data_IF_201602541758
#
_entry.id   IF_201602541758
#
_cell.length_a   1.000
_cell.length_b   1.000
_cell.length_c   1.000
_cell.angle_alpha   90.00
_cell.angle_beta   90.00
_cell.angle_gamma   90.00
#
_symmetry.space_group_name_H-M   'P 1'
#
loop_
_entity.id
_entity.type
_entity.pdbx_description
1 polymer ?
#
# COMPACT_ATOMS: atom_id res chain seq x y z
N UNK A 1 -1.45 -15.49 9.50
CA UNK A 1 -1.12 -14.82 8.65
C UNK A 1 0.20 -13.10 8.52
N UNK A 2 0.70 -13.50 7.82
CA UNK A 2 1.58 -12.10 7.29
C UNK A 2 1.78 -11.58 6.17
N UNK A 3 1.69 -10.18 6.47
CA UNK A 3 1.33 -9.79 5.07
C UNK A 3 2.56 -8.64 4.73
N UNK A 4 2.83 -8.73 4.38
CA UNK A 4 4.09 -7.22 3.27
C UNK A 4 3.26 -6.22 2.70
N UNK A 5 3.30 -4.68 3.25
CA UNK A 5 2.92 -3.82 2.86
C UNK A 5 4.29 -3.40 1.98
N UNK A 6 3.79 -2.73 0.58
CA UNK A 6 4.80 -2.63 0.20
C UNK A 6 4.33 -0.70 -0.15
N UNK A 7 5.54 -0.34 0.99
CA UNK A 7 5.49 1.18 1.43
C UNK A 7 6.77 1.55 0.89
N UNK A 8 7.05 2.70 -0.15
CA UNK A 8 7.93 3.44 -0.94
C UNK A 8 7.26 4.86 -0.22
N UNK A 9 6.18 5.72 -0.28
CA UNK A 9 6.07 6.64 0.46
C UNK A 9 3.92 6.92 -0.11
N UNK A 10 3.40 7.21 0.65
CA UNK A 10 2.18 7.54 0.31
C UNK A 10 0.97 6.46 1.72
N UNK A 11 -0.39 6.51 1.49
CA UNK A 11 -0.98 6.08 2.66
C UNK A 11 -1.61 4.79 2.08
N UNK A 12 -1.79 4.64 1.13
CA UNK A 12 -2.71 3.46 -0.08
C UNK A 12 -2.03 1.96 0.17
N UNK A 13 -1.26 1.75 0.15
CA UNK A 13 -0.54 0.54 0.41
C UNK A 13 -0.99 -0.15 2.04
N UNK A 14 -0.64 0.93 2.89
CA UNK A 14 -0.39 0.56 4.10
C UNK A 14 -2.23 0.23 4.75
N UNK A 15 -2.87 1.39 3.97
CA UNK A 15 -4.33 1.38 4.23
C UNK A 15 -5.18 0.11 4.02
N UNK A 16 -4.87 -0.34 2.94
CA UNK A 16 -4.95 -1.79 2.30
C UNK A 16 -5.14 -2.58 3.07
N UNK A 17 -3.64 -2.83 3.12
CA UNK A 17 -3.40 -4.34 3.89
C UNK A 17 -3.94 -4.06 5.74
N UNK A 18 -3.83 -2.86 6.09
CA UNK A 18 -4.88 -3.01 7.29
C UNK A 18 -6.30 -3.08 7.20
N UNK A 19 -7.02 -2.92 6.04
CA UNK A 19 -8.17 -2.79 5.62
C UNK A 19 -8.07 -4.42 5.52
N UNK A 20 -7.42 -5.28 4.93
CA UNK A 20 -7.72 -6.48 5.02
C UNK A 20 -7.08 -7.42 6.25
N UNK A 21 -6.73 -6.47 6.81
CA UNK A 21 -6.27 -7.49 7.96
C UNK A 21 -7.36 -7.34 9.24
N UNK A 22 -7.31 -6.59 9.13
CA UNK A 22 -9.34 -5.76 10.22
C UNK A 22 -10.20 -6.99 9.61
N UNK A 23 -10.61 -6.63 8.67
CA UNK A 23 -11.40 -7.82 8.13
C UNK A 23 -11.35 -9.53 8.16
N UNK A 24 -9.67 -9.90 8.06
CA UNK A 24 -9.29 -11.65 8.46
C UNK A 24 -10.13 -11.42 9.88
N UNK A 25 -9.64 -10.28 10.91
CA UNK A 25 -9.91 -11.17 12.20
C UNK A 25 -10.84 -10.93 12.62
N UNK A 26 -12.19 -10.09 12.05
CA UNK A 26 -13.66 -9.79 12.19
C UNK A 26 -14.01 -11.15 12.15
N UNK A 27 -14.13 -11.47 10.84
CA UNK A 27 -15.15 -13.20 10.33
C UNK A 27 -13.92 -13.72 10.73
N UNK A 28 -12.49 -14.11 11.62
CA UNK A 28 -11.80 -15.74 11.92
C UNK A 28 -11.58 -15.14 13.55
N UNK A 29 -12.14 -15.80 14.36
CA UNK A 29 -11.99 -15.52 15.90
C UNK A 29 -10.33 -16.09 16.10
N UNK A 30 -9.62 -16.73 15.85
CA UNK A 30 -8.52 -17.32 15.78
C UNK A 30 -6.95 -17.21 15.35
N UNK A 31 -7.56 -15.84 14.36
CA UNK A 31 -6.43 -15.50 13.47
C UNK A 31 -6.33 -14.39 13.93
N UNK A 32 -4.68 -14.48 13.88
CA UNK A 32 -3.68 -13.09 14.04
C UNK A 32 -2.91 -12.70 12.52
N UNK A 33 -2.85 -11.23 12.57
CA UNK A 33 -2.46 -10.66 11.99
C UNK A 33 -0.98 -10.06 12.14
N UNK A 34 0.27 -10.28 11.26
CA UNK A 34 1.34 -9.08 11.58
C UNK A 34 1.48 -8.55 10.20
N UNK A 35 1.81 -7.07 10.30
CA UNK A 35 1.79 -6.44 9.09
C UNK A 35 3.64 -6.13 9.20
N UNK A 36 4.21 -6.32 8.29
CA UNK A 36 5.63 -5.82 7.76
C UNK A 36 5.21 -4.41 6.91
N UNK A 37 5.97 -3.05 7.48
CA UNK A 37 5.35 -1.81 6.67
C UNK A 37 7.35 -0.88 6.93
N UNK A 38 7.22 -0.51 5.76
CA UNK A 38 8.55 0.61 6.09
C UNK A 38 7.88 2.11 6.16
N UNK A 39 6.32 2.36 6.38
CA UNK A 39 5.99 3.36 6.33
C UNK A 39 5.94 4.60 8.01
N UNK A 40 6.49 5.48 7.33
CA UNK A 40 7.17 6.44 8.84
C UNK A 40 5.72 6.75 10.12
N UNK A 41 4.59 6.60 9.43
CA UNK A 41 3.12 6.85 9.75
C UNK A 41 2.86 5.80 10.63
N UNK A 42 3.36 4.78 10.71
CA UNK A 42 2.74 2.96 10.67
C UNK A 42 2.06 2.81 11.84
N UNK A 43 2.90 3.65 13.55
CA UNK A 43 2.45 4.09 14.59
C UNK A 43 0.50 4.98 14.85
N UNK A 44 0.79 5.50 13.61
CA UNK A 44 -0.46 6.24 14.07
C UNK A 44 -1.98 6.03 13.51
N UNK A 45 -2.06 4.87 13.42
CA UNK A 45 -3.20 3.60 12.82
C UNK A 45 -3.36 3.10 13.92
N UNK A 46 -4.88 3.18 14.46
CA UNK A 46 -5.40 2.19 15.08
C UNK A 46 -5.52 0.74 14.58
N UNK A 47 -4.85 -0.33 15.28
CA UNK A 47 -5.50 -1.71 14.96
C UNK A 47 -6.31 -2.50 15.81
N UNK A 48 -6.94 -3.10 15.08
CA UNK A 48 -7.62 -3.75 15.78
C UNK A 48 -7.03 -5.43 16.70
N UNK A 49 -7.82 -5.80 17.66
CA UNK A 49 -7.24 -6.37 18.64
C UNK A 49 -6.56 -7.90 17.66
N UNK A 50 -5.65 -8.60 18.22
CA UNK A 50 -4.91 -9.49 16.89
C UNK A 50 -4.29 -8.92 16.03
N UNK A 51 -3.98 -7.94 15.88
CA UNK A 51 -3.47 -7.38 14.48
C UNK A 51 -2.85 -6.49 15.15
N UNK A 52 -1.47 -6.32 14.83
CA UNK A 52 0.59 -5.77 15.14
C UNK A 52 1.07 -5.90 13.49
N UNK A 53 2.08 -4.87 14.12
CA UNK A 53 2.90 -4.82 13.13
C UNK A 53 4.30 -4.49 13.26
N UNK A 54 5.19 -4.61 12.39
CA UNK A 54 7.17 -4.72 12.60
C UNK A 54 7.05 -3.49 11.94
N UNK A 55 7.87 -2.31 12.20
CA UNK A 55 8.63 -1.46 11.15
C UNK A 55 9.88 -1.49 10.80
N UNK A 56 9.81 -1.63 9.37
CA UNK A 56 11.36 -2.03 8.72
C UNK A 56 11.86 -0.56 8.63
N UNK A 57 13.20 -0.05 8.52
CA UNK A 57 13.76 1.05 8.24
C UNK A 57 13.01 1.52 6.47
N UNK A 58 12.54 2.79 6.77
CA UNK A 58 11.73 3.71 5.78
C UNK A 58 13.18 3.86 4.40
N UNK A 59 12.42 3.58 3.06
CA UNK A 59 13.21 3.93 1.81
C UNK A 59 12.28 5.32 1.35
N UNK A 60 12.54 5.84 0.59
CA UNK A 60 11.96 7.05 -0.65
C UNK A 60 12.60 7.24 -1.69
N UNK A 61 11.52 7.20 -2.67
CA UNK A 61 12.25 7.12 -3.99
C UNK A 61 12.23 8.74 -4.30
N UNK A 62 13.46 9.10 -4.77
CA UNK A 62 13.58 10.55 -4.94
C UNK A 62 12.75 11.21 -5.90
N UNK A 63 12.78 12.19 -6.46
CA UNK A 63 12.40 12.71 -7.84
C UNK A 63 12.78 12.57 -9.38
N UNK A 64 14.49 12.38 -8.91
CA UNK A 64 15.10 11.35 -9.96
C UNK A 64 14.91 10.06 -9.97
N UNK A 65 14.74 9.61 -9.67
CA UNK A 65 13.44 8.32 -9.63
C UNK A 65 14.53 7.29 -8.82
N UNK A 66 15.60 8.04 -8.09
CA UNK A 66 16.85 7.13 -7.07
C UNK A 66 16.37 6.47 -5.91
N UNK A 67 16.24 5.68 -5.28
CA UNK A 67 16.33 5.53 -3.86
C UNK A 67 17.57 5.78 -2.72
N UNK A 68 16.91 6.28 -1.96
CA UNK A 68 17.49 6.42 -0.51
C UNK A 68 16.91 6.16 0.62
N UNK A 69 17.73 5.65 1.97
CA UNK A 69 17.12 5.75 3.17
C UNK A 69 16.57 6.79 3.58
N UNK A 70 15.48 6.49 4.41
CA UNK A 70 14.70 7.75 4.87
C UNK A 70 15.84 8.10 6.23
N UNK A 71 15.65 7.74 6.79
CA UNK A 71 16.07 8.41 8.12
C UNK A 71 17.89 7.80 8.61
N UNK A 72 18.25 6.49 8.12
CA UNK A 72 19.74 6.42 7.98
C UNK A 72 20.28 6.98 7.06
N UNK A 73 21.82 7.01 7.74
CA UNK A 73 22.62 7.52 6.91
C UNK A 73 23.57 6.59 6.72
N UNK A 74 22.74 5.57 5.70
CA UNK A 74 23.30 4.33 5.05
C UNK A 74 23.02 4.35 3.55
N UNK A 75 23.88 3.97 2.92
CA UNK A 75 23.71 3.56 1.69
C UNK A 75 22.22 2.63 1.29
N UNK A 76 21.58 2.78 0.65
CA UNK A 76 20.15 1.90 0.33
C UNK A 76 20.60 0.46 0.31
N UNK A 77 21.50 -0.16 -0.17
CA UNK A 77 21.76 -1.87 -0.34
C UNK A 77 22.01 -1.93 1.03
N UNK A 78 22.80 -1.27 2.24
CA UNK A 78 22.22 -1.67 3.37
C UNK A 78 21.54 -1.95 3.78
N UNK A 79 20.26 -0.44 3.81
CA UNK A 79 19.33 -0.71 4.10
C UNK A 79 18.34 -1.76 4.04
N UNK A 80 18.45 -2.21 2.71
CA UNK A 80 17.60 -3.16 1.82
C UNK A 80 18.16 -4.62 2.76
N UNK A 81 19.59 -4.74 2.59
CA UNK A 81 19.83 -5.79 3.56
C UNK A 81 19.16 -6.00 4.86
N UNK A 82 19.35 -4.99 5.59
CA UNK A 82 19.16 -4.72 6.72
C UNK A 82 16.87 -5.36 6.89
N UNK A 83 16.48 -4.63 5.84
CA UNK A 83 14.97 -5.06 5.57
C UNK A 83 14.61 -6.07 5.73
N UNK A 84 15.47 -6.76 4.28
CA UNK A 84 15.29 -8.04 4.00
C UNK A 84 15.35 -9.14 5.34
N UNK A 85 16.57 -8.86 6.07
CA UNK A 85 16.79 -9.69 7.23
C UNK A 85 15.55 -9.97 8.22
N UNK A 86 15.16 -8.34 8.28
CA UNK A 86 13.99 -8.45 9.23
C UNK A 86 13.15 -8.70 9.34
N UNK A 87 12.58 -8.81 7.51
CA UNK A 87 11.31 -9.52 7.23
C UNK A 87 11.66 -10.88 7.13
N UNK A 88 12.62 -11.65 6.74
CA UNK A 88 12.74 -13.32 6.85
C UNK A 88 12.89 -13.51 8.30
N UNK A 89 13.92 -13.10 9.16
CA UNK A 89 13.93 -13.50 10.10
C UNK A 89 12.74 -13.22 11.27
N UNK A 90 11.51 -12.45 10.87
CA UNK A 90 10.06 -12.26 11.17
C UNK A 90 9.04 -13.43 10.62
N UNK A 91 9.43 -13.78 9.39
CA UNK A 91 8.46 -14.63 8.24
C UNK A 91 8.96 -15.96 9.25
N UNK A 92 10.13 -16.45 9.61
CA UNK A 92 10.58 -17.65 10.22
C UNK A 92 10.10 -18.14 11.56
N UNK A 93 10.26 -16.84 12.52
CA UNK A 93 9.77 -17.29 13.69
C UNK A 93 8.42 -16.97 13.88
N UNK A 94 7.55 -16.17 13.45
CA UNK A 94 5.91 -15.70 13.23
C UNK A 94 5.69 -17.51 12.39
N UNK A 95 6.50 -18.01 11.49
CA UNK A 95 5.50 -19.11 10.72
C UNK A 95 4.10 -18.80 10.48
N UNK A 96 3.87 -17.92 9.32
CA UNK A 96 2.40 -17.61 8.80
C UNK A 96 1.78 -19.24 8.38
N UNK A 97 0.53 -19.33 8.78
CA UNK A 97 -0.20 -20.55 7.45
C UNK A 97 -0.29 -19.44 6.02
N UNK A 98 -0.51 -17.76 5.90
CA UNK A 98 -0.37 -17.06 4.89
C UNK A 98 0.57 -16.36 4.87
N UNK A 99 0.94 -16.11 3.83
CA UNK A 99 2.13 -14.72 3.42
C UNK A 99 1.73 -14.07 2.27
N UNK A 100 0.82 -12.89 2.76
CA UNK A 100 0.28 -12.07 1.87
C UNK A 100 1.43 -10.74 0.94
N UNK A 101 2.30 -10.79 -0.17
CA UNK A 101 2.79 -9.76 -0.63
C UNK A 101 1.80 -8.83 -1.43
N UNK A 102 2.03 -7.35 -1.07
CA UNK A 102 1.25 -6.41 -1.09
C UNK A 102 1.84 -6.06 -2.90
N UNK A 103 1.25 -5.75 -4.08
CA UNK A 103 1.60 -4.96 -5.09
C UNK A 103 3.31 -5.58 -5.99
N UNK A 104 3.86 -5.32 -5.24
CA UNK A 104 5.50 -5.73 -6.21
C UNK A 104 5.55 -7.52 -5.41
N UNK A 105 5.59 -8.12 -6.62
CA UNK A 105 6.08 -9.68 -6.51
C UNK A 105 7.35 -10.41 -5.89
N UNK A 106 8.11 -9.28 -5.81
CA UNK A 106 9.30 -9.14 -5.24
C UNK A 106 9.49 -8.08 -3.99
N UNK A 107 8.71 -7.44 -3.38
CA UNK A 107 9.02 -6.39 -2.75
C UNK A 107 9.89 -5.03 -3.07
N UNK A 108 9.97 -4.25 -2.52
CA UNK A 108 10.91 -3.27 -2.78
C UNK A 108 12.34 -3.80 -3.06
N UNK A 109 12.43 -3.82 -4.39
CA UNK A 109 14.04 -3.73 -4.90
C UNK A 109 14.44 -5.26 -4.55
N UNK A 110 13.38 -6.19 -4.11
CA UNK A 110 13.75 -7.86 -4.21
C UNK A 110 14.13 -8.22 -2.56
N UNK A 111 13.73 -7.35 -2.12
CA UNK A 111 13.60 -7.51 -0.37
C UNK A 111 13.23 -8.94 0.09
N UNK A 112 11.42 -9.25 -0.71
CA UNK A 112 11.02 -10.04 -0.27
C UNK A 112 11.58 -11.89 -0.78
N UNK A 113 12.42 -12.03 -1.91
CA UNK A 113 12.80 -12.96 -2.25
C UNK A 113 12.92 -13.98 -1.30
N UNK A 114 14.26 -13.47 -0.61
CA UNK A 114 14.71 -14.83 0.10
C UNK A 114 13.46 -15.33 0.99
N UNK A 115 12.74 -14.21 1.46
CA UNK A 115 11.52 -15.03 2.62
C UNK A 115 11.38 -15.90 1.83
N UNK A 116 10.25 -15.51 0.53
CA UNK A 116 9.27 -16.50 -0.34
C UNK A 116 10.24 -17.91 -0.85
N UNK A 117 11.27 -17.73 -1.17
CA UNK A 117 12.13 -18.14 -1.09
C UNK A 117 12.01 -19.31 0.48
N UNK A 118 12.55 -18.61 1.12
CA UNK A 118 12.63 -19.82 2.64
C UNK A 118 11.22 -20.45 3.08
N UNK A 119 10.37 -19.87 2.86
CA UNK A 119 9.16 -20.45 2.96
C UNK A 119 8.30 -21.32 2.04
N UNK A 120 8.82 -21.08 1.00
CA UNK A 120 8.72 -22.70 -0.65
C UNK A 120 9.24 -23.39 -0.43
N UNK A 121 10.61 -23.46 0.53
CA UNK A 121 10.99 -24.59 0.30
C UNK A 121 10.74 -25.25 2.07
N UNK A 122 10.19 -24.35 3.18
CA UNK A 122 9.85 -24.91 4.45
C UNK A 122 8.65 -25.66 4.36
N UNK A 123 7.77 -25.37 3.31
CA UNK A 123 6.22 -25.57 3.19
C UNK A 123 5.43 -24.76 4.31
N UNK A 124 4.03 -25.43 4.08
CA UNK A 124 2.94 -24.97 4.77
C UNK A 124 2.25 -23.85 5.01
N UNK A 125 3.23 -22.95 4.47
CA UNK A 125 2.90 -21.14 4.19
C UNK A 125 2.14 -21.18 2.56
N UNK A 126 0.93 -20.90 2.46
CA UNK A 126 0.28 -20.34 1.53
C UNK A 126 1.17 -18.88 0.91
N UNK A 127 1.77 -18.67 -0.78
CA UNK A 127 1.96 -17.50 -0.63
C UNK A 127 1.37 -16.97 -1.28
N UNK A 128 0.91 -15.52 -1.26
CA UNK A 128 -0.64 -14.68 -1.53
C UNK A 128 -0.11 -13.37 -2.28
N UNK A 129 0.26 -13.31 -3.33
CA UNK A 129 0.50 -11.64 -4.12
C UNK A 129 -1.10 -10.70 -4.34
N UNK A 130 -1.20 -9.69 -3.91
CA UNK A 130 -2.40 -8.95 -4.22
C UNK A 130 -2.02 -7.82 -5.03
N UNK A 131 -2.56 -7.85 -5.78
CA UNK A 131 -2.50 -6.89 -6.98
C UNK A 131 -4.07 -5.50 -6.97
N UNK A 132 -3.94 -4.26 -7.49
CA UNK A 132 -5.00 -3.78 -7.99
C UNK A 132 -5.33 -4.42 -9.34
N UNK A 133 -6.43 -4.01 -9.60
CA UNK A 133 -6.87 -3.87 -10.76
C UNK A 133 -6.20 -3.22 -11.75
N UNK A 134 -6.18 -1.91 -11.51
CA UNK A 134 -5.45 -0.62 -12.58
C UNK A 134 -4.45 -0.58 -12.06
N UNK A 135 -2.77 -1.41 -12.34
CA UNK A 135 -1.69 -0.95 -11.83
C UNK A 135 -0.94 0.32 -12.35
N UNK A 136 -0.62 0.25 -13.88
CA UNK A 136 -0.39 0.94 -14.82
C UNK A 136 -0.83 1.13 -16.21
N UNK A 137 -0.14 2.02 -17.04
CA UNK A 137 -0.07 1.80 -18.62
C UNK A 137 0.05 0.49 -18.56
N UNK A 138 -0.16 -0.79 -19.42
CA UNK A 138 -0.23 -1.98 -20.11
C UNK A 138 1.25 -1.65 -20.67
N UNK A 139 1.92 -1.16 -20.96
CA UNK A 139 3.49 -0.80 -21.81
C UNK A 139 4.23 -0.99 -21.09
N UNK A 140 4.08 0.08 -19.82
CA UNK A 140 4.78 0.73 -18.96
C UNK A 140 4.99 -0.54 -18.08
N UNK A 141 3.96 -1.12 -17.53
CA UNK A 141 4.09 -1.96 -16.83
C UNK A 141 4.61 -3.53 -17.36
N UNK A 142 4.45 -3.57 -18.67
CA UNK A 142 4.94 -4.87 -19.31
C UNK A 142 7.11 -4.75 -18.87
N UNK A 143 7.33 -3.41 -19.52
CA UNK A 143 8.55 -3.16 -19.38
C UNK A 143 9.30 -3.39 -17.96
N UNK A 144 8.37 -2.81 -16.93
CA UNK A 144 8.87 -3.20 -15.91
C UNK A 144 8.90 -4.29 -15.33
N UNK A 145 8.00 -5.17 -15.29
CA UNK A 145 7.65 -6.74 -14.80
C UNK A 145 8.45 -7.47 -15.87
N UNK A 146 8.87 -7.33 -16.62
CA UNK A 146 10.19 -7.71 -17.71
C UNK A 146 11.66 -6.81 -16.87
N UNK A 147 11.71 -6.08 -16.55
CA UNK A 147 12.81 -5.43 -15.75
C UNK A 147 13.12 -6.08 -14.59
N UNK A 148 12.72 -5.85 -13.95
CA UNK A 148 12.43 -6.85 -12.44
C UNK A 148 12.15 -8.33 -12.30
N UNK A 149 12.14 -9.13 -13.11
CA UNK A 149 11.30 -10.34 -13.89
C UNK A 149 10.57 -10.81 -12.81
N UNK A 150 9.49 -10.04 -12.72
CA UNK A 150 7.95 -10.62 -11.99
C UNK A 150 7.38 -11.64 -12.75
N UNK A 151 7.15 -11.55 -13.95
CA UNK A 151 6.24 -12.90 -14.43
C UNK A 151 6.76 -14.18 -14.06
N UNK A 152 8.42 -14.29 -14.12
CA UNK A 152 9.40 -15.96 -13.33
C UNK A 152 8.51 -15.76 -11.78
N UNK A 153 8.49 -14.59 -11.13
CA UNK A 153 8.14 -15.17 -9.73
C UNK A 153 6.81 -15.15 -9.45
N UNK A 154 6.11 -14.37 -10.01
CA UNK A 154 4.07 -14.88 -9.75
C UNK A 154 4.30 -16.55 -10.74
N UNK A 155 5.08 -17.18 -11.42
CA UNK A 155 4.62 -18.37 -11.92
C UNK A 155 5.60 -19.17 -10.69
N UNK A 156 6.67 -19.39 -10.27
CA UNK A 156 7.52 -20.32 -9.40
C UNK A 156 7.24 -19.86 -7.73
N UNK A 157 6.84 -18.52 -7.59
CA UNK A 157 6.49 -18.28 -6.01
C UNK A 157 4.97 -18.15 -5.51
N UNK A 158 4.43 -17.72 -5.86
CA UNK A 158 2.79 -17.73 -5.78
C UNK A 158 2.14 -18.41 -5.65
N UNK A 159 1.20 -19.09 -4.85
CA UNK A 159 0.11 -20.13 -5.18
C UNK A 159 -1.18 -19.32 -5.50
N UNK A 160 -1.21 -18.21 -5.27
CA UNK A 160 -2.40 -17.33 -5.98
C UNK A 160 -2.22 -16.42 -5.65
N UNK A 161 -2.77 -15.07 -6.75
CA UNK A 161 -2.93 -13.99 -7.27
C UNK A 161 -4.44 -13.56 -7.10
N UNK A 162 -3.97 -12.48 -5.64
CA UNK A 162 -5.90 -11.36 -5.42
C UNK A 162 -5.74 -10.18 -6.51
N UNK A 163 -6.46 -9.86 -6.56
CA UNK A 163 -7.17 -8.77 -7.33
C UNK A 163 -8.23 -7.69 -6.89
N UNK A 164 -7.79 -7.05 -6.49
CA UNK A 164 -8.33 -5.96 -5.67
C UNK A 164 -9.51 -5.62 -6.26
N UNK A 165 -10.52 -5.97 -7.05
CA UNK A 165 -11.56 -5.36 -8.03
C UNK A 165 -12.43 -5.98 -8.71
N UNK A 166 -13.17 -5.98 -9.64
CA UNK A 166 -14.16 -6.65 -10.67
C UNK A 166 -13.52 -6.76 -11.80
N UNK A 167 -13.40 -7.57 -12.55
CA UNK A 167 -13.37 -8.48 -13.73
C UNK A 167 -14.10 -7.60 -14.88
N UNK A 168 -14.98 -6.83 -13.88
CA UNK A 168 -16.75 -6.85 -14.98
C UNK A 168 -16.17 -5.02 -15.43
N UNK A 169 -15.39 -4.21 -14.33
CA UNK A 169 -14.95 -3.17 -14.49
C UNK A 169 -13.37 -2.80 -14.92
N UNK A 170 -12.30 -3.79 -14.88
CA UNK A 170 -11.13 -3.76 -15.26
C UNK A 170 -10.65 -5.39 -15.15
N UNK A 171 -10.03 -5.92 -16.26
CA UNK A 171 -9.48 -7.51 -15.92
C UNK A 171 -7.49 -7.30 -16.51
N UNK A 172 -6.98 -7.19 -15.61
CA UNK A 172 -5.59 -6.84 -15.41
C UNK A 172 -5.17 -8.27 -15.94
N UNK A 173 -5.83 -9.27 -15.84
CA UNK A 173 -5.34 -10.54 -16.78
C UNK A 173 -5.46 -10.75 -18.33
N UNK A 174 -6.36 -9.91 -18.76
CA UNK A 174 -6.25 -9.60 -20.18
C UNK A 174 -5.46 -8.22 -20.49
N UNK A 175 -5.57 -7.24 -20.00
CA UNK A 175 -5.58 -6.17 -20.13
C UNK A 175 -3.85 -6.02 -19.83
N UNK A 176 -3.10 -6.76 -19.06
CA UNK A 176 -2.02 -7.20 -18.88
C UNK A 176 -0.96 -8.41 -19.49
N UNK A 177 -2.20 -9.00 -20.06
CA UNK A 177 -1.74 -10.56 -20.90
C UNK A 177 -0.68 -11.68 -20.14
N UNK A 178 -1.44 -11.57 -18.70
CA UNK A 178 -1.28 -13.13 -17.89
C UNK A 178 -1.14 -14.12 -18.42
N UNK A 179 0.26 -14.76 -18.55
CA UNK A 179 0.06 -16.04 -18.68
C UNK A 179 -0.92 -17.24 -18.15
N UNK A 180 -1.60 -18.48 -18.88
CA UNK A 180 -2.61 -18.83 -18.59
C UNK A 180 -2.08 -19.97 -17.51
N UNK A 181 -0.77 -20.05 -17.02
CA UNK A 181 -0.95 -20.48 -15.52
C UNK A 181 -0.71 -19.17 -14.37
N UNK A 182 -0.29 -18.53 -14.62
CA UNK A 182 -0.75 -16.92 -13.84
C UNK A 182 -2.09 -16.86 -13.17
N UNK A 183 -3.25 -16.92 -15.14
CA UNK A 183 -4.15 -16.56 -15.24
C UNK A 183 -5.39 -17.56 -14.36
N UNK A 184 -4.85 -18.67 -14.01
CA UNK A 184 -5.50 -19.82 -13.41
C UNK A 184 -5.10 -19.70 -11.82
N UNK A 185 -4.79 -19.09 -11.32
CA UNK A 185 -4.24 -19.06 -10.06
C UNK A 185 -4.70 -17.43 -9.53
N UNK A 186 -5.32 -16.59 -10.63
CA UNK A 186 -5.89 -15.36 -10.57
C UNK A 186 -6.96 -15.41 -10.09
N UNK A 187 -7.49 -14.66 -8.88
CA UNK A 187 -9.02 -14.38 -8.22
C UNK A 187 -9.46 -12.98 -8.00
N UNK A 188 -10.43 -12.62 -8.20
CA UNK A 188 -10.98 -11.65 -8.18
C UNK A 188 -11.63 -11.16 -6.45
N UNK A 189 -11.33 -10.70 -5.77
CA UNK A 189 -11.48 -10.24 -4.25
C UNK A 189 -12.77 -9.26 -4.01
N UNK A 190 -13.08 -8.81 -5.30
CA UNK A 190 -14.10 -7.21 -5.28
C UNK A 190 -12.92 -6.14 -4.81
N UNK A 191 -13.53 -4.86 -4.41
CA UNK A 191 -13.09 -3.75 -3.93
C UNK A 191 -13.29 -4.37 -2.43
N UNK A 192 -11.80 -3.64 -1.88
CA UNK A 192 -12.05 -3.65 -0.31
C UNK A 192 -13.15 -2.30 0.24
N UNK A 193 -14.15 -2.84 1.12
CA UNK A 193 -15.21 -1.77 1.74
C UNK A 193 -14.04 -0.41 2.40
N UNK A 194 -14.21 0.34 2.13
CA UNK A 194 -13.77 1.28 3.43
C UNK A 194 -14.83 1.67 4.70
N UNK A 195 -14.63 1.70 5.71
CA UNK A 195 -15.94 2.01 6.92
C UNK A 195 -15.19 3.24 7.01
N UNK A 196 -16.16 4.02 7.41
CA UNK A 196 -16.16 5.81 7.98
C UNK A 196 -16.39 5.22 9.45
N UNK A 197 -15.33 6.27 10.03
CA UNK A 197 -15.54 6.28 11.80
C UNK A 197 -16.27 7.04 12.28
N UNK A 198 -17.51 6.69 12.18
CA UNK A 198 -18.50 7.84 12.94
C UNK A 198 -18.61 8.50 14.04
N UNK A 199 -17.21 7.83 14.94
CA UNK A 199 -16.94 8.55 16.35
C UNK A 199 -16.05 9.52 16.19
N UNK A 200 -15.10 9.89 14.99
CA UNK A 200 -14.23 11.25 14.79
C UNK A 200 -15.36 12.43 14.75
N UNK A 201 -15.13 12.78 16.06
CA UNK A 201 -15.62 14.38 15.80
C UNK A 201 -14.33 15.33 14.75
N UNK A 202 -15.28 16.03 13.71
CA UNK A 202 -14.25 17.02 13.28
C UNK A 202 -14.32 18.55 14.38
N UNK A 203 -13.13 19.07 13.74
CA UNK A 203 -12.71 20.00 14.42
C UNK A 203 -14.03 21.26 14.62
N UNK A 204 -13.89 22.20 15.80
CA UNK A 204 -15.02 23.04 15.52
C UNK A 204 -15.40 24.19 14.09
N UNK A 205 -14.76 24.30 14.11
CA UNK A 205 -14.01 25.14 12.64
C UNK A 205 -14.29 24.68 11.45
N UNK A 206 -14.44 23.28 11.58
CA UNK A 206 -14.52 22.55 10.28
C UNK A 206 -15.84 22.39 9.98
N UNK A 207 -16.72 21.99 11.47
CA UNK A 207 -18.62 21.99 11.52
C UNK A 207 -18.86 23.18 11.02
N UNK A 208 -18.37 24.38 11.53
CA UNK A 208 -19.15 26.12 11.01
C UNK A 208 -18.67 26.15 10.01
N UNK A 209 -17.83 25.71 9.13
CA UNK A 209 -17.86 25.82 7.88
C UNK A 209 -18.51 24.88 6.97
N UNK A 210 -18.52 23.49 7.32
CA UNK A 210 -19.66 22.70 6.78
C UNK A 210 -20.95 22.92 6.94
N UNK A 211 -21.46 23.66 7.84
CA UNK A 211 -22.88 23.97 7.81
C UNK A 211 -23.09 25.60 7.38
N UNK A 212 -22.05 26.50 6.59
CA UNK A 212 -22.40 27.68 6.43
C UNK A 212 -22.62 27.42 4.78
N UNK A 213 -22.96 26.51 4.27
CA UNK A 213 -23.11 26.10 3.22
C UNK A 213 -22.74 25.27 2.12
N UNK A 214 -22.20 25.85 0.67
CA UNK A 214 -21.15 24.88 -0.06
C UNK A 214 -19.59 25.52 -0.25
N UNK A 215 -18.77 24.12 0.33
CA UNK A 215 -17.30 24.47 0.45
C UNK A 215 -16.58 23.44 -0.88
N UNK A 216 -15.15 24.14 -1.20
CA UNK A 216 -14.19 23.31 -1.88
C UNK A 216 -13.60 22.42 -0.85
N UNK A 217 -13.84 21.09 -0.93
CA UNK A 217 -12.81 20.15 -0.43
C UNK A 217 -11.64 19.98 -1.11
N UNK A 218 -10.37 20.21 -0.43
CA UNK A 218 -9.34 20.09 -1.55
C UNK A 218 -8.44 18.86 -0.73
N UNK A 219 -8.09 17.75 -1.53
CA UNK A 219 -7.65 16.31 -0.58
C UNK A 219 -6.39 15.96 -1.24
N UNK A 220 -5.52 16.47 -1.21
CA UNK A 220 -4.00 16.28 -2.26
C UNK A 220 -3.50 14.78 -2.18
N UNK A 221 -4.37 14.21 -0.81
CA UNK A 221 -4.04 12.50 -0.61
C UNK A 221 -2.86 12.45 0.41
N UNK A 222 -2.16 11.36 0.34
CA UNK A 222 -0.91 11.19 1.33
C UNK A 222 0.04 11.51 1.11
N UNK A 223 0.36 11.75 -0.42
CA UNK A 223 1.98 11.95 -0.95
C UNK A 223 2.74 13.06 -0.87
N UNK A 224 3.78 13.49 -1.03
CA UNK A 224 4.61 14.77 -1.35
C UNK A 224 4.38 15.26 -2.87
N UNK A 225 2.86 14.72 -3.66
CA UNK A 225 2.86 15.53 -4.74
C UNK A 225 1.49 16.17 -4.68
N UNK A 226 1.61 16.45 -3.69
CA UNK A 226 0.05 17.38 -3.24
C UNK A 226 0.30 19.08 -2.83
N UNK A 227 1.14 19.37 -2.79
CA UNK A 227 1.98 20.49 -2.10
C UNK A 227 1.45 21.28 -3.32
N UNK A 228 1.72 20.85 -4.98
CA UNK A 228 1.15 22.08 -6.00
C UNK A 228 -0.32 22.66 -6.34
N UNK A 229 -1.16 21.43 -5.62
CA UNK A 229 -2.83 21.17 -5.69
C UNK A 229 -2.93 22.40 -4.55
N UNK A 230 -2.48 22.76 -3.51
CA UNK A 230 -2.36 23.68 -2.36
C UNK A 230 -2.38 24.78 -2.50
N UNK A 231 -0.63 25.03 -2.93
CA UNK A 231 -0.77 25.99 -3.19
C UNK A 231 -1.35 26.80 -4.46
N UNK A 232 -2.07 25.72 -5.85
CA UNK A 232 -2.64 26.21 -6.61
C UNK A 232 -3.88 26.80 -6.21
N UNK A 233 -4.35 26.14 -5.35
CA UNK A 233 -5.70 26.77 -4.10
C UNK A 233 -5.24 28.13 -3.78
N UNK A 234 -4.45 28.06 -2.88
CA UNK A 234 -4.39 29.12 -2.44
C UNK A 234 -3.65 30.71 -2.84
N UNK A 235 -2.84 30.15 -4.17
CA UNK A 235 -2.95 31.63 -5.36
C UNK A 235 -4.13 32.27 -5.62
N UNK A 236 -4.83 30.78 -5.96
CA UNK A 236 -6.28 31.07 -6.47
C UNK A 236 -6.70 32.13 -5.68
N UNK A 237 -7.03 31.61 -4.23
CA UNK A 237 -7.97 32.57 -3.46
C UNK A 237 -7.06 33.97 -3.16
N UNK A 238 -5.63 33.96 -3.31
CA UNK A 238 -5.27 35.60 -2.72
C UNK A 238 -5.80 36.33 -4.04
N UNK A 239 -5.35 35.45 -5.52
CA UNK A 239 -5.53 36.55 -6.50
C UNK A 239 -7.46 37.33 -6.71
N UNK A 240 -7.98 36.52 -5.85
CA UNK A 240 -9.60 36.35 -6.30
C UNK A 240 -9.79 37.67 -4.58
N UNK A 241 -8.76 37.74 -4.05
CA UNK A 241 -8.84 38.89 -2.90
C UNK A 241 -10.48 37.92 -2.06
N UNK A 242 -10.25 36.95 -1.68
CA UNK A 242 -11.23 35.80 -0.86
C UNK A 242 -12.94 36.50 -1.37
N UNK A 243 -12.80 36.73 -2.66
CA UNK A 243 -13.96 36.94 -3.44
C UNK A 243 -14.91 35.44 -4.08
N UNK A 244 -13.98 34.64 -3.76
CA UNK A 244 -14.59 33.32 -4.09
C UNK A 244 -15.58 33.13 -3.06
N UNK A 245 -17.22 32.74 -3.94
CA UNK A 245 -18.26 32.14 -3.23
C UNK A 245 -18.15 31.34 -2.22
N UNK A 246 -17.21 30.22 -1.90
CA UNK A 246 -17.17 28.96 -1.01
C UNK A 246 -15.86 29.30 -0.44
N UNK A 247 -15.77 28.94 1.22
CA UNK A 247 -14.54 28.46 1.24
C UNK A 247 -13.27 27.44 1.01
N UNK A 248 -12.23 27.18 1.10
CA UNK A 248 -11.76 25.80 0.78
C UNK A 248 -11.54 25.35 2.07
N UNK A 249 -12.20 23.76 2.00
CA UNK A 249 -11.49 23.08 3.28
C UNK A 249 -10.29 22.37 2.66
N UNK A 250 -8.90 22.50 2.90
CA UNK A 250 -7.82 21.74 2.59
C UNK A 250 -7.14 20.56 3.61
N UNK A 251 -7.72 19.50 3.24
CA UNK A 251 -6.85 18.21 3.86
C UNK A 251 -5.80 18.13 3.45
N UNK A 252 -4.78 18.27 4.63
CA UNK A 252 -2.96 18.10 4.21
C UNK A 252 -3.07 16.79 4.63
N UNK A 253 -2.56 16.10 3.74
CA UNK A 253 -1.50 14.76 4.05
C UNK A 253 -0.39 14.34 4.89
N UNK A 254 -0.47 13.23 5.40
CA UNK A 254 0.74 13.41 6.73
C UNK A 254 2.01 13.90 5.97
N UNK A 255 2.33 13.89 4.58
CA UNK A 255 3.66 14.13 3.97
C UNK A 255 3.81 15.27 3.58
N UNK A 256 3.06 16.00 3.61
CA UNK A 256 2.73 17.86 3.60
C UNK A 256 3.50 18.55 4.50
#
# INVERSE_FOLDING_TARGET
VLIYSHDSFGLGHLRRCRTIAHSLVAHHKKLNVLILSGSPILGRFSFRSRVDFVRVPGIIKRRNGEYTSLNLDFHVEQTLALRASIIEHTARVFRPDLFLVDKEPLGLLGEVRSTLALLRRQGGTRLVLGLRDIMDDPTSLAEEWRRKRATPALKRLYDQIWVYGLPQVYDPVEAYGFPPDVAAKTTFTGYLPRETNSEVSLPANVQTAIQQGPFLLVTPGGGGDGAQLVDATLAAYERFNGRLPWPALVVYGPFL
#
